data_IF_393187581893
#
_entry.id   IF_393187581893
#
_cell.length_a   1.000
_cell.length_b   1.000
_cell.length_c   1.000
_cell.angle_alpha   90.00
_cell.angle_beta   90.00
_cell.angle_gamma   90.00
#
_symmetry.space_group_name_H-M   'P 1'
#
loop_
_entity.id
_entity.type
_entity.pdbx_description
1 polymer ?
#
# COMPACT_ATOMS: atom_id res chain seq x y z
N UNK A 1 9.31 39.77 -5.95
CA UNK A 1 8.55 41.38 -6.39
C UNK A 1 8.70 41.33 -7.91
N UNK A 2 7.69 40.89 -8.59
CA UNK A 2 7.82 41.15 -10.07
C UNK A 2 6.16 41.03 -10.17
N UNK A 3 5.67 42.04 -10.72
CA UNK A 3 3.78 42.08 -10.67
C UNK A 3 3.72 41.54 -12.49
N UNK A 4 2.88 40.62 -12.53
CA UNK A 4 2.00 39.75 -13.43
C UNK A 4 0.56 40.04 -12.81
N UNK A 5 0.04 41.16 -13.56
CA UNK A 5 -1.60 41.49 -13.66
C UNK A 5 -2.27 41.10 -15.03
N UNK A 6 -2.99 39.92 -14.60
CA UNK A 6 -3.63 38.94 -15.86
C UNK A 6 -4.90 39.66 -15.88
N UNK A 7 -5.50 41.03 -16.99
CA UNK A 7 -6.64 40.72 -17.41
C UNK A 7 -7.43 39.53 -17.83
N UNK A 8 -8.47 39.62 -17.20
CA UNK A 8 -9.52 38.41 -17.50
C UNK A 8 -9.92 38.85 -19.12
N UNK A 9 -9.72 38.56 -20.05
CA UNK A 9 -10.45 38.68 -21.46
C UNK A 9 -11.76 37.45 -21.94
N UNK A 10 -12.88 37.96 -21.83
CA UNK A 10 -13.82 36.99 -22.01
C UNK A 10 -14.09 35.90 -23.53
N UNK A 11 -13.93 34.62 -23.64
CA UNK A 11 -13.59 33.44 -24.56
C UNK A 11 -14.51 34.11 -25.32
N UNK A 12 -14.66 33.98 -26.92
CA UNK A 12 -15.26 34.10 -28.00
C UNK A 12 -16.29 32.88 -28.45
N UNK A 13 -16.60 32.04 -27.46
CA UNK A 13 -17.25 30.70 -27.42
C UNK A 13 -18.84 30.85 -27.53
N UNK A 14 -19.29 31.88 -27.17
CA UNK A 14 -20.75 32.14 -26.75
C UNK A 14 -21.44 32.83 -28.20
N UNK A 15 -20.73 33.67 -28.42
CA UNK A 15 -21.71 34.00 -29.97
C UNK A 15 -21.77 33.18 -30.94
N UNK A 16 -20.64 31.98 -31.42
CA UNK A 16 -21.22 30.78 -32.58
C UNK A 16 -22.29 30.25 -32.18
N UNK A 17 -22.13 29.32 -30.96
CA UNK A 17 -23.75 29.04 -30.68
C UNK A 17 -25.03 30.08 -30.84
N UNK A 18 -24.68 30.88 -30.78
CA UNK A 18 -26.23 31.24 -30.91
C UNK A 18 -26.95 31.94 -32.31
N UNK A 19 -25.55 32.22 -33.05
CA UNK A 19 -26.08 32.12 -34.64
C UNK A 19 -26.38 30.62 -35.22
N UNK A 20 -25.25 29.54 -34.42
CA UNK A 20 -26.24 28.24 -35.16
C UNK A 20 -27.61 28.05 -34.94
N UNK A 21 -28.13 28.34 -33.66
CA UNK A 21 -29.45 28.27 -33.31
C UNK A 21 -30.02 28.95 -34.06
N UNK A 22 -29.91 30.46 -34.54
CA UNK A 22 -30.98 31.30 -35.01
C UNK A 22 -31.19 30.76 -36.63
N UNK A 23 -30.17 30.15 -37.21
CA UNK A 23 -29.48 30.14 -38.46
C UNK A 23 -30.96 28.87 -38.76
N UNK A 24 -30.82 27.65 -37.31
CA UNK A 24 -31.96 26.76 -37.53
C UNK A 24 -33.42 26.95 -37.61
N UNK A 25 -33.80 27.97 -36.35
CA UNK A 25 -34.89 28.27 -36.35
C UNK A 25 -35.54 29.12 -37.92
N UNK A 26 -34.29 29.94 -38.62
CA UNK A 26 -34.82 30.41 -39.74
C UNK A 26 -35.36 29.43 -40.58
N UNK A 27 -34.39 28.53 -40.78
CA UNK A 27 -34.36 27.02 -41.96
C UNK A 27 -35.91 25.90 -41.50
N UNK A 28 -36.18 26.01 -40.82
CA UNK A 28 -37.31 25.69 -39.83
C UNK A 28 -38.77 26.50 -39.72
N UNK A 29 -38.61 27.63 -40.09
CA UNK A 29 -39.71 28.58 -40.28
C UNK A 29 -40.03 29.04 -42.02
N UNK A 30 -39.03 28.76 -42.81
CA UNK A 30 -39.04 28.67 -44.58
C UNK A 30 -39.82 26.82 -44.64
N UNK A 31 -39.37 26.28 -43.69
CA UNK A 31 -39.84 24.84 -44.17
C UNK A 31 -41.28 25.03 -43.54
N UNK A 32 -41.81 25.80 -42.44
CA UNK A 32 -43.14 25.85 -42.65
C UNK A 32 -44.49 26.63 -43.30
N UNK A 33 -43.71 27.85 -43.38
CA UNK A 33 -43.96 28.50 -45.26
C UNK A 33 -44.17 28.06 -46.20
N UNK A 34 -43.41 27.21 -46.94
CA UNK A 34 -43.44 26.39 -48.20
C UNK A 34 -44.58 25.37 -47.72
N UNK A 35 -44.74 24.64 -46.78
CA UNK A 35 -46.04 23.39 -46.65
C UNK A 35 -47.25 24.39 -46.53
N UNK A 36 -48.12 25.53 -46.61
CA UNK A 36 -48.84 25.83 -46.06
C UNK A 36 -49.33 26.75 -47.49
N UNK A 37 -48.76 26.40 -48.41
CA UNK A 37 -49.21 27.00 -49.83
C UNK A 37 -49.93 26.22 -50.82
N UNK A 38 -49.29 24.75 -50.76
CA UNK A 38 -50.44 23.87 -52.24
C UNK A 38 -51.84 23.11 -51.49
N UNK A 39 -52.48 23.57 -51.95
CA UNK A 39 -53.70 22.18 -51.91
C UNK A 39 -55.02 22.58 -51.46
N UNK A 40 -55.00 23.70 -51.61
CA UNK A 40 -56.74 24.31 -50.47
C UNK A 40 -57.70 25.20 -51.33
N UNK A 41 -57.32 24.57 -52.83
CA UNK A 41 -58.05 25.44 -54.14
C UNK A 41 -58.59 24.49 -55.05
N UNK A 42 -58.86 23.61 -54.54
CA UNK A 42 -60.45 22.63 -55.76
C UNK A 42 -61.50 21.54 -55.14
N UNK A 43 -62.43 22.31 -54.41
CA UNK A 43 -63.04 21.63 -53.82
C UNK A 43 -64.27 22.66 -54.08
N UNK A 44 -64.86 23.28 -54.60
CA UNK A 44 -66.12 24.20 -55.26
C UNK A 44 -65.80 24.71 -56.60
N UNK A 45 -66.38 23.25 -57.24
CA UNK A 45 -67.18 23.26 -58.65
C UNK A 45 -67.59 21.69 -58.64
N UNK A 46 -68.61 21.56 -58.23
CA UNK A 46 -70.34 21.21 -58.54
C UNK A 46 -70.93 21.90 -58.75
N UNK A 47 -70.85 23.14 -59.81
CA UNK A 47 -71.47 23.39 -60.81
C UNK A 47 -72.34 22.86 -61.70
N UNK A 48 -73.78 22.69 -61.43
CA UNK A 48 -74.62 21.84 -62.59
C UNK A 48 -74.91 22.76 -63.55
N UNK A 49 -73.48 22.23 -64.63
CA UNK A 49 -73.72 22.74 -66.01
C UNK A 49 -74.47 21.31 -66.72
N UNK A 50 -76.28 22.22 -66.10
CA UNK A 50 -77.48 21.79 -67.41
C UNK A 50 -76.65 22.10 -68.70
N UNK A 51 -75.97 21.47 -69.27
CA UNK A 51 -76.12 21.45 -70.67
C UNK A 51 -77.28 21.25 -71.30
N UNK A 52 -78.16 21.79 -72.08
CA UNK A 52 -79.05 21.62 -72.91
C UNK A 52 -78.19 21.31 -74.47
N UNK A 53 -77.88 19.93 -74.13
CA UNK A 53 -77.63 19.22 -75.23
C UNK A 53 -79.09 18.45 -75.73
N UNK A 54 -79.96 19.12 -76.96
CA UNK A 54 -80.95 18.72 -77.55
C UNK A 54 -80.56 16.94 -77.97
N UNK A 55 -80.32 15.91 -76.87
CA UNK A 55 -79.51 14.46 -77.64
C UNK A 55 -81.60 13.98 -77.45
N UNK A 56 -81.33 13.59 -78.92
CA UNK A 56 -83.00 12.46 -78.72
C UNK A 56 -82.66 11.14 -77.88
N UNK A 57 -82.82 10.71 -76.62
CA UNK A 57 -82.63 9.62 -76.06
C UNK A 57 -83.54 8.48 -76.96
N UNK A 58 -82.13 8.30 -78.05
CA UNK A 58 -82.61 6.67 -78.31
C UNK A 58 -83.02 5.73 -77.15
N UNK A 59 -83.88 6.10 -76.59
CA UNK A 59 -84.69 4.77 -75.74
C UNK A 59 -85.06 3.89 -76.42
N UNK A 60 -84.56 2.25 -75.83
CA UNK A 60 -85.58 1.24 -76.44
C UNK A 60 -87.14 1.25 -76.27
N UNK A 61 -87.58 1.35 -77.42
CA UNK A 61 -89.12 1.71 -77.86
C UNK A 61 -90.01 0.53 -76.93
N UNK A 62 -89.31 -0.45 -76.37
CA UNK A 62 -89.91 -1.50 -75.85
C UNK A 62 -90.08 -1.11 -74.73
N UNK A 63 -89.43 0.20 -73.82
CA UNK A 63 -89.01 0.81 -72.54
C UNK A 63 -89.02 -0.24 -71.21
N UNK A 64 -88.65 -1.37 -71.21
CA UNK A 64 -88.48 -2.51 -70.37
C UNK A 64 -87.50 -3.08 -70.04
N UNK A 65 -86.70 -2.49 -69.03
CA UNK A 65 -85.10 -1.98 -68.33
C UNK A 65 -85.12 -3.44 -68.16
N UNK A 66 -84.23 -4.44 -68.11
CA UNK A 66 -84.06 -4.96 -67.14
C UNK A 66 -83.72 -5.08 -65.72
N UNK A 67 -84.46 -5.76 -64.65
CA UNK A 67 -83.99 -5.35 -63.04
C UNK A 67 -82.57 -5.61 -62.42
N UNK A 68 -81.87 -6.13 -63.70
CA UNK A 68 -80.30 -6.23 -63.24
C UNK A 68 -79.46 -5.18 -62.99
N UNK A 69 -78.75 -4.85 -61.93
CA UNK A 69 -77.72 -3.40 -62.19
C UNK A 69 -76.54 -3.48 -62.96
N UNK A 70 -76.48 -4.71 -63.63
CA UNK A 70 -75.26 -4.83 -64.51
C UNK A 70 -75.46 -4.95 -65.99
N UNK A 71 -76.61 -5.05 -66.00
CA UNK A 71 -77.36 -5.33 -68.28
C UNK A 71 -77.17 -4.03 -68.85
N UNK A 72 -76.44 -4.04 -69.69
CA UNK A 72 -76.62 -2.88 -70.95
C UNK A 72 -77.45 -3.07 -71.77
N UNK A 73 -78.90 -4.03 -71.85
CA UNK A 73 -79.58 -4.45 -72.87
C UNK A 73 -80.82 -4.80 -72.47
N UNK A 74 -81.99 -4.46 -73.69
CA UNK A 74 -83.21 -4.62 -73.22
C UNK A 74 -83.99 -6.07 -73.14
N UNK A 75 -84.88 -5.84 -72.07
CA UNK A 75 -85.10 -7.28 -71.64
C UNK A 75 -86.27 -7.94 -72.77
N UNK A 76 -86.82 -7.57 -73.79
CA UNK A 76 -87.73 -7.85 -75.01
C UNK A 76 -86.71 -8.03 -76.21
N UNK A 77 -86.15 -6.98 -76.43
CA UNK A 77 -85.14 -7.18 -78.10
C UNK A 77 -83.98 -7.28 -77.89
N UNK A 78 -83.66 -6.89 -76.66
CA UNK A 78 -81.64 -7.78 -76.38
C UNK A 78 -80.85 -6.63 -76.89
N UNK A 79 -81.00 -5.22 -77.62
CA UNK A 79 -80.81 -4.05 -78.08
C UNK A 79 -80.15 -3.43 -76.96
N UNK A 80 -78.87 -2.82 -77.07
CA UNK A 80 -78.09 -1.95 -75.92
C UNK A 80 -78.83 -0.90 -75.74
N UNK A 81 -79.27 -0.78 -74.73
CA UNK A 81 -79.71 0.70 -74.18
C UNK A 81 -78.80 1.92 -74.05
N UNK A 82 -78.32 3.27 -74.48
CA UNK A 82 -76.92 3.53 -75.25
C UNK A 82 -77.32 4.36 -73.94
N UNK A 83 -78.15 4.39 -73.06
CA UNK A 83 -77.98 5.37 -71.52
C UNK A 83 -77.02 4.22 -70.51
N UNK A 84 -77.69 3.36 -70.37
CA UNK A 84 -77.43 2.54 -69.37
C UNK A 84 -76.06 1.82 -69.95
N UNK A 85 -75.67 1.74 -71.21
CA UNK A 85 -74.45 1.79 -71.64
C UNK A 85 -73.41 2.98 -70.77
N UNK A 86 -73.64 3.63 -71.09
CA UNK A 86 -73.23 5.03 -70.87
C UNK A 86 -72.98 5.02 -69.42
N UNK A 87 -73.80 4.96 -68.80
CA UNK A 87 -73.64 4.73 -66.95
C UNK A 87 -73.08 3.48 -66.69
N UNK A 88 -72.73 2.26 -66.87
CA UNK A 88 -71.85 1.16 -67.06
C UNK A 88 -70.61 1.76 -67.23
N UNK A 89 -70.37 2.08 -68.60
CA UNK A 89 -68.83 2.82 -68.69
C UNK A 89 -68.59 3.53 -67.52
N UNK A 90 -69.42 4.69 -66.80
CA UNK A 90 -68.71 5.45 -66.00
C UNK A 90 -68.74 4.74 -64.61
N UNK A 91 -69.41 3.69 -64.36
CA UNK A 91 -69.56 2.93 -63.42
C UNK A 91 -68.27 1.81 -63.07
N UNK A 92 -68.04 1.86 -64.42
CA UNK A 92 -66.24 1.21 -64.13
C UNK A 92 -65.79 1.83 -64.43
N UNK A 93 -65.35 3.34 -64.98
CA UNK A 93 -64.34 4.08 -64.78
C UNK A 93 -64.17 5.25 -63.00
N UNK A 94 -65.41 4.84 -62.68
CA UNK A 94 -65.04 5.50 -61.25
C UNK A 94 -64.74 3.96 -60.45
N UNK A 95 -64.82 2.95 -60.46
CA UNK A 95 -64.30 1.65 -60.14
C UNK A 95 -63.23 1.43 -59.94
N UNK A 96 -62.55 1.99 -61.52
CA UNK A 96 -60.90 2.04 -61.46
C UNK A 96 -60.45 3.13 -60.98
N UNK A 97 -60.56 4.28 -61.02
CA UNK A 97 -60.67 5.69 -60.00
C UNK A 97 -60.40 5.32 -58.76
N UNK A 98 -61.10 4.82 -58.28
CA UNK A 98 -60.99 4.05 -56.62
C UNK A 98 -59.99 3.37 -56.52
N UNK A 99 -60.33 2.16 -57.56
CA UNK A 99 -58.98 0.91 -56.92
C UNK A 99 -57.25 2.32 -57.09
N UNK A 100 -57.34 2.55 -57.77
CA UNK A 100 -56.00 3.80 -58.44
C UNK A 100 -55.68 4.43 -57.33
N UNK A 101 -56.93 5.49 -56.56
CA UNK A 101 -56.71 6.27 -55.62
C UNK A 101 -56.69 5.49 -54.26
N UNK A 102 -56.97 4.52 -54.08
CA UNK A 102 -57.13 3.24 -53.05
C UNK A 102 -55.62 2.89 -52.64
N UNK A 103 -55.00 2.50 -53.45
CA UNK A 103 -53.59 1.76 -54.05
C UNK A 103 -52.71 3.04 -53.94
N UNK A 104 -53.15 4.56 -53.72
CA UNK A 104 -51.77 5.75 -53.62
C UNK A 104 -52.53 5.97 -52.18
N UNK A 105 -53.42 5.94 -51.70
CA UNK A 105 -53.44 5.72 -50.09
C UNK A 105 -52.55 4.75 -49.07
N UNK A 106 -52.48 3.55 -49.87
CA UNK A 106 -52.06 2.67 -49.25
C UNK A 106 -50.36 2.83 -49.29
N UNK A 107 -49.84 2.89 -50.76
CA UNK A 107 -48.41 3.48 -50.82
C UNK A 107 -47.84 5.03 -50.08
N UNK A 108 -48.59 5.85 -49.66
CA UNK A 108 -48.74 6.59 -48.85
C UNK A 108 -48.68 6.27 -47.56
N UNK A 109 -49.67 5.43 -46.84
CA UNK A 109 -49.75 5.38 -45.68
C UNK A 109 -48.17 4.21 -45.06
N UNK A 110 -47.80 3.68 -46.51
CA UNK A 110 -46.68 2.90 -46.42
C UNK A 110 -45.70 3.46 -46.08
N UNK A 111 -45.03 4.94 -46.82
CA UNK A 111 -44.49 5.75 -46.81
C UNK A 111 -44.25 6.63 -45.36
N UNK A 112 -45.27 7.02 -45.04
CA UNK A 112 -45.29 7.72 -43.83
C UNK A 112 -45.06 6.61 -42.64
N UNK A 113 -45.30 4.77 -42.17
CA UNK A 113 -44.73 4.19 -41.65
C UNK A 113 -42.90 4.26 -41.53
N UNK A 114 -42.10 4.13 -42.83
CA UNK A 114 -40.63 4.52 -43.28
C UNK A 114 -40.66 5.36 -42.66
N UNK A 115 -40.91 6.77 -43.00
CA UNK A 115 -40.94 7.96 -42.46
C UNK A 115 -40.88 7.51 -40.49
N UNK A 116 -41.63 7.57 -40.26
CA UNK A 116 -42.13 7.23 -38.54
C UNK A 116 -40.89 6.29 -37.84
N UNK A 117 -40.77 5.07 -39.01
CA UNK A 117 -39.35 4.20 -38.26
C UNK A 117 -38.43 4.56 -38.08
N UNK A 118 -37.65 5.56 -39.65
CA UNK A 118 -36.55 6.41 -39.27
C UNK A 118 -36.44 7.54 -38.63
N UNK A 119 -37.34 8.37 -38.22
CA UNK A 119 -37.94 9.66 -37.34
C UNK A 119 -37.15 9.11 -35.75
N UNK A 120 -37.72 7.34 -35.75
CA UNK A 120 -37.77 7.08 -34.81
C UNK A 120 -36.36 6.49 -34.12
N UNK A 121 -35.68 5.91 -35.15
CA UNK A 121 -34.53 5.31 -35.39
C UNK A 121 -33.64 6.85 -34.99
N UNK A 122 -33.39 7.85 -35.77
CA UNK A 122 -32.57 8.76 -35.41
C UNK A 122 -32.77 9.25 -33.83
N UNK A 123 -34.10 9.25 -33.89
CA UNK A 123 -34.15 9.96 -32.26
C UNK A 123 -33.49 9.11 -31.47
N UNK A 124 -33.22 7.79 -31.57
CA UNK A 124 -33.08 7.06 -30.37
C UNK A 124 -31.35 7.36 -30.46
N UNK A 125 -31.15 7.56 -31.65
CA UNK A 125 -29.69 7.53 -31.81
C UNK A 125 -28.95 9.00 -31.44
N UNK A 126 -29.83 9.63 -31.40
CA UNK A 126 -29.99 11.53 -30.61
C UNK A 126 -29.64 11.27 -29.57
N UNK A 127 -30.79 10.60 -28.62
CA UNK A 127 -30.54 10.21 -27.20
C UNK A 127 -29.57 9.80 -26.91
N UNK A 128 -28.72 8.24 -27.67
CA UNK A 128 -27.31 7.71 -27.14
C UNK A 128 -26.46 8.73 -27.53
N UNK A 129 -26.45 9.41 -28.31
CA UNK A 129 -25.65 10.41 -28.74
C UNK A 129 -25.42 11.40 -27.46
N UNK A 130 -26.50 12.26 -27.42
CA UNK A 130 -26.21 12.74 -25.83
C UNK A 130 -25.74 12.59 -24.57
N UNK A 131 -26.61 10.79 -24.60
CA UNK A 131 -26.35 10.48 -22.67
C UNK A 131 -24.61 10.15 -23.00
N UNK A 132 -24.15 9.88 -23.91
CA UNK A 132 -22.67 9.50 -24.39
C UNK A 132 -22.19 10.97 -24.21
N UNK A 133 -22.40 11.97 -24.78
CA UNK A 133 -21.79 13.16 -24.30
C UNK A 133 -22.08 13.49 -22.48
N UNK A 134 -22.99 13.50 -22.12
CA UNK A 134 -23.39 14.30 -20.85
C UNK A 134 -22.44 13.36 -19.97
N UNK A 135 -22.68 11.62 -19.54
CA UNK A 135 -21.11 11.00 -19.55
C UNK A 135 -19.64 11.17 -19.40
N UNK A 136 -19.84 11.60 -20.83
CA UNK A 136 -18.39 11.97 -21.35
C UNK A 136 -17.79 13.11 -20.58
N UNK A 137 -18.92 14.42 -20.72
CA UNK A 137 -18.82 15.66 -19.42
C UNK A 137 -18.99 15.45 -18.07
N UNK A 138 -19.27 14.27 -17.40
CA UNK A 138 -19.55 13.93 -16.17
C UNK A 138 -17.95 13.25 -15.75
N UNK A 139 -17.50 12.82 -16.61
CA UNK A 139 -16.04 11.95 -16.28
C UNK A 139 -14.85 13.03 -16.83
N UNK A 140 -14.87 13.99 -17.31
CA UNK A 140 -14.16 14.75 -17.76
C UNK A 140 -14.14 15.86 -16.14
N UNK A 141 -15.34 16.15 -15.68
CA UNK A 141 -15.31 17.14 -14.39
C UNK A 141 -14.96 16.21 -13.36
N UNK A 142 -14.88 14.94 -13.16
CA UNK A 142 -14.32 14.27 -12.06
C UNK A 142 -12.79 14.47 -12.27
N UNK A 143 -12.71 13.98 -13.58
CA UNK A 143 -10.90 14.37 -13.76
C UNK A 143 -10.35 15.80 -13.81
N UNK A 144 -11.13 16.98 -13.98
CA UNK A 144 -10.72 18.32 -13.44
C UNK A 144 -10.45 18.23 -11.89
N UNK A 145 -11.59 17.71 -10.87
CA UNK A 145 -11.83 17.78 -9.88
C UNK A 145 -10.56 16.90 -9.19
N UNK A 146 -9.97 15.55 -9.53
CA UNK A 146 -9.07 14.89 -9.12
C UNK A 146 -7.47 15.69 -9.11
N UNK A 147 -7.43 16.26 -10.58
CA UNK A 147 -6.43 17.18 -10.87
C UNK A 147 -6.16 18.15 -9.90
N UNK A 148 -7.64 19.22 -9.85
CA UNK A 148 -7.07 20.24 -8.70
C UNK A 148 -6.85 19.55 -7.29
N UNK A 149 -7.17 18.59 -7.32
CA UNK A 149 -7.32 18.21 -5.70
C UNK A 149 -5.81 17.95 -5.13
N UNK A 150 -5.37 16.98 -5.96
CA UNK A 150 -3.43 16.53 -6.86
C UNK A 150 -2.89 17.85 -6.46
N UNK A 151 -2.89 18.95 -7.77
CA UNK A 151 -2.19 20.11 -7.55
C UNK A 151 -2.10 20.92 -5.85
N UNK A 152 -3.23 20.42 -4.76
CA UNK A 152 -3.24 21.25 -4.23
C UNK A 152 -2.40 20.46 -2.97
N UNK A 153 -2.57 19.47 -3.10
CA UNK A 153 -1.93 18.12 -2.60
C UNK A 153 -0.52 18.32 -3.06
N UNK A 154 -0.18 18.42 -3.79
CA UNK A 154 1.48 18.93 -4.51
C UNK A 154 1.66 19.85 -4.10
N UNK A 155 1.16 21.44 -3.85
CA UNK A 155 1.54 22.41 -3.30
C UNK A 155 1.96 22.47 -1.72
N UNK A 156 1.20 21.42 -0.63
CA UNK A 156 1.42 21.20 0.25
C UNK A 156 2.20 21.09 0.60
N UNK A 157 2.95 19.73 -0.18
CA UNK A 157 4.29 18.54 0.14
C UNK A 157 5.09 19.80 -0.32
N UNK A 158 5.11 20.43 -1.33
CA UNK A 158 6.19 21.23 -1.72
C UNK A 158 6.47 22.44 -0.46
N UNK A 159 5.54 22.91 0.23
CA UNK A 159 5.77 23.83 1.37
C UNK A 159 6.34 23.04 2.57
N UNK A 160 5.66 21.68 2.81
CA UNK A 160 6.49 20.43 4.01
C UNK A 160 7.20 20.60 3.68
N UNK A 161 8.12 20.21 2.22
CA UNK A 161 9.73 19.66 2.14
C UNK A 161 10.59 20.86 2.57
N UNK A 162 10.23 22.04 1.97
CA UNK A 162 11.19 23.36 1.83
C UNK A 162 10.74 23.75 3.75
N UNK A 163 10.01 23.10 4.55
CA UNK A 163 9.90 23.52 5.73
C UNK A 163 10.49 22.42 6.98
N UNK A 164 10.99 20.91 6.30
CA UNK A 164 11.91 20.48 6.81
C UNK A 164 13.52 20.27 6.08
N UNK A 165 14.12 21.01 4.54
CA UNK A 165 15.14 21.59 4.58
C UNK A 165 15.15 22.50 5.65
N UNK A 166 14.97 23.86 5.73
CA UNK A 166 14.81 24.93 6.49
C UNK A 166 15.43 24.00 7.96
N UNK A 167 14.44 23.26 8.77
CA UNK A 167 14.76 22.73 9.89
C UNK A 167 15.78 22.04 9.81
N UNK A 168 16.09 20.89 9.03
CA UNK A 168 17.37 20.07 8.35
C UNK A 168 18.95 20.94 8.62
N UNK A 169 18.55 22.39 7.87
CA UNK A 169 19.73 23.06 7.69
C UNK A 169 20.10 23.65 8.87
N UNK A 170 18.99 24.34 10.13
CA UNK A 170 19.19 24.38 11.42
C UNK A 170 19.87 23.67 12.08
N UNK A 171 19.47 22.56 12.25
CA UNK A 171 20.24 21.32 13.29
C UNK A 171 22.10 21.30 11.95
N UNK A 172 22.02 21.08 11.13
CA UNK A 172 23.37 21.35 10.58
C UNK A 172 24.56 22.34 11.21
N UNK A 173 23.67 23.62 11.64
CA UNK A 173 24.25 24.56 11.69
C UNK A 173 24.45 24.21 13.22
N UNK A 174 23.84 24.38 13.75
CA UNK A 174 23.93 23.19 15.27
C UNK A 174 25.13 22.53 15.34
N UNK A 175 25.00 21.53 15.27
CA UNK A 175 25.63 20.19 15.12
C UNK A 175 27.20 20.62 14.84
N UNK A 176 27.48 21.23 13.77
CA UNK A 176 28.79 22.21 13.16
C UNK A 176 29.38 23.39 14.31
N UNK A 177 28.56 24.18 15.02
CA UNK A 177 28.71 24.66 16.27
C UNK A 177 29.21 23.96 17.44
N UNK A 178 28.27 23.33 17.72
CA UNK A 178 28.71 22.18 18.61
C UNK A 178 29.77 21.29 18.38
N UNK A 179 30.34 21.29 17.44
CA UNK A 179 31.60 20.10 16.56
C UNK A 179 32.74 21.27 16.56
N UNK A 180 32.45 22.25 16.19
CA UNK A 180 33.55 23.22 16.76
C UNK A 180 33.84 23.95 17.99
N UNK A 181 33.27 24.06 18.93
CA UNK A 181 33.08 23.77 20.64
C UNK A 181 33.91 22.85 20.97
N UNK A 182 33.51 21.70 20.99
CA UNK A 182 33.60 19.95 21.24
C UNK A 182 35.81 20.08 20.82
N UNK A 183 35.89 20.47 19.64
CA UNK A 183 37.39 20.33 18.97
C UNK A 183 37.73 21.77 19.83
N UNK A 184 37.68 22.78 19.66
CA UNK A 184 38.03 24.07 20.77
C UNK A 184 38.31 23.43 22.47
N UNK A 185 37.43 22.67 23.01
CA UNK A 185 37.69 22.59 24.02
C UNK A 185 38.19 21.17 24.66
N UNK A 186 38.24 20.23 23.57
CA UNK A 186 39.67 19.16 23.32
C UNK A 186 40.64 19.94 23.15
N UNK A 187 40.69 20.38 22.52
CA UNK A 187 42.36 21.00 22.37
C UNK A 187 42.83 21.92 23.29
N UNK A 188 41.98 22.98 24.25
CA UNK A 188 42.27 23.13 25.48
C UNK A 188 42.98 22.88 26.29
N UNK A 189 42.18 21.46 26.43
CA UNK A 189 42.41 20.20 27.60
C UNK A 189 43.90 19.54 27.22
N UNK A 190 43.47 19.31 26.20
CA UNK A 190 45.27 18.44 25.68
C UNK A 190 46.55 19.48 25.72
N UNK A 191 45.97 20.69 25.68
CA UNK A 191 47.34 21.82 25.78
C UNK A 191 47.40 21.88 27.37
N UNK A 192 46.82 21.91 27.97
CA UNK A 192 46.77 22.11 29.68
C UNK A 192 47.25 20.63 30.09
N UNK A 193 46.94 19.71 29.95
CA UNK A 193 47.51 18.10 29.78
C UNK A 193 49.18 18.32 29.94
N UNK A 194 49.36 18.87 28.26
CA UNK A 194 50.71 18.39 27.91
C UNK A 194 51.73 19.68 28.48
N UNK A 195 50.81 20.84 29.58
CA UNK A 195 51.56 21.49 29.99
C UNK A 195 52.42 21.19 31.39
N UNK A 196 51.09 20.38 32.31
CA UNK A 196 50.81 19.73 33.77
C UNK A 196 52.20 18.67 33.18
N UNK A 197 51.78 18.05 32.50
CA UNK A 197 53.00 16.88 31.94
C UNK A 197 54.55 17.22 31.94
N UNK A 198 54.85 18.48 30.92
CA UNK A 198 56.05 19.08 31.16
C UNK A 198 56.40 19.74 32.45
N UNK A 199 55.53 20.25 33.29
CA UNK A 199 56.02 20.55 34.31
C UNK A 199 56.62 19.63 35.23
N UNK A 200 55.33 18.41 35.86
CA UNK A 200 55.70 17.13 36.07
C UNK A 200 57.16 16.40 36.21
N UNK A 201 57.35 16.37 34.60
CA UNK A 201 58.51 16.09 34.66
C UNK A 201 60.11 16.79 35.15
N UNK A 202 59.79 18.65 34.93
CA UNK A 202 60.88 18.94 35.13
C UNK A 202 61.08 18.46 36.74
N UNK A 203 60.04 18.93 37.61
CA UNK A 203 59.90 18.58 39.05
C UNK A 203 60.58 16.93 39.26
N UNK A 204 60.17 15.93 38.75
CA UNK A 204 60.64 14.70 38.86
C UNK A 204 61.98 14.41 38.59
N UNK A 205 62.51 15.26 37.20
CA UNK A 205 63.82 15.34 36.88
C UNK A 205 64.92 16.17 37.92
N UNK A 206 64.03 17.06 38.52
CA UNK A 206 64.93 17.82 39.67
C UNK A 206 64.69 16.82 40.93
N UNK A 207 63.84 15.99 41.10
CA UNK A 207 63.60 15.28 42.71
C UNK A 207 64.79 13.81 42.20
N UNK A 208 64.76 13.55 41.37
CA UNK A 208 66.13 12.60 40.74
C UNK A 208 66.97 12.69 40.78
N UNK A 209 67.73 14.09 40.56
CA UNK A 209 68.92 14.43 40.56
C UNK A 209 69.36 14.63 42.39
N UNK A 210 68.26 15.16 43.04
CA UNK A 210 68.47 15.43 44.34
C UNK A 210 68.88 13.60 45.13
N UNK A 211 67.82 12.67 44.24
CA UNK A 211 67.89 11.31 44.76
C UNK A 211 69.57 10.56 44.66
N UNK A 212 69.94 11.02 43.40
CA UNK A 212 71.01 10.23 42.45
C UNK A 212 72.59 11.39 43.61
N UNK A 213 72.27 12.52 43.90
CA UNK A 213 73.12 13.11 45.05
C UNK A 213 73.26 12.64 46.25
N UNK A 214 72.16 12.66 47.14
CA UNK A 214 71.85 12.01 48.40
C UNK A 214 72.29 10.22 48.12
N UNK A 215 72.25 9.56 47.47
CA UNK A 215 72.44 8.18 47.29
C UNK A 215 74.28 8.23 46.99
N UNK A 216 74.54 9.08 46.00
CA UNK A 216 76.06 9.14 46.01
C UNK A 216 76.81 9.48 47.69
N UNK A 217 76.18 10.98 47.94
CA UNK A 217 76.71 10.69 49.46
C UNK A 217 76.40 9.67 50.58
N UNK A 218 75.46 8.77 50.71
CA UNK A 218 75.50 7.91 51.20
C UNK A 218 76.22 6.57 50.69
N UNK A 219 76.69 6.66 49.72
CA UNK A 219 77.91 5.55 49.28
C UNK A 219 78.90 5.58 49.76
N UNK A 220 79.47 6.66 49.16
CA UNK A 220 80.54 7.72 50.38
C UNK A 220 80.52 7.19 51.56
N UNK A 221 79.54 7.21 52.80
CA UNK A 221 79.72 7.02 53.90
C UNK A 221 79.52 6.00 54.51
N UNK A 222 79.13 4.70 53.50
CA UNK A 222 79.19 3.51 53.41
C UNK A 222 80.82 2.70 52.91
N UNK A 223 81.31 3.54 52.15
CA UNK A 223 82.27 3.19 51.77
C UNK A 223 83.41 3.94 53.08
N UNK A 224 83.20 4.88 53.73
CA UNK A 224 83.80 4.98 55.03
C UNK A 224 83.60 4.37 56.61
N UNK A 225 82.41 3.74 56.33
CA UNK A 225 81.97 2.58 57.37
C UNK A 225 82.78 1.50 57.21
N UNK A 226 82.95 0.97 55.66
CA UNK A 226 83.29 -0.31 55.20
C UNK A 226 84.50 0.06 55.93
N UNK A 227 86.01 0.97 55.21
CA UNK A 227 86.71 0.77 55.87
C UNK A 227 87.18 1.07 57.56
N UNK A 228 86.43 1.73 58.47
CA UNK A 228 86.15 1.84 59.34
C UNK A 228 86.02 0.12 60.01
N UNK A 229 84.65 -0.50 59.36
CA UNK A 229 84.55 -2.00 59.74
C UNK A 229 86.26 -2.61 58.98
N UNK A 230 86.19 -2.66 58.68
CA UNK A 230 87.61 -3.16 57.92
C UNK A 230 89.03 -2.79 58.91
N UNK A 231 88.79 -1.98 59.17
CA UNK A 231 89.70 -1.53 60.47
C UNK A 231 89.55 -1.77 61.36
N UNK A 232 88.21 -2.64 61.89
CA UNK A 232 87.82 -2.94 63.29
C UNK A 232 87.47 -4.44 63.22
N UNK A 233 87.93 -5.17 61.83
CA UNK A 233 87.71 -6.45 61.34
C UNK A 233 89.30 -7.14 61.72
N UNK A 234 90.23 -6.90 62.22
CA UNK A 234 91.14 -7.64 62.98
C UNK A 234 90.48 -8.52 64.02
N UNK A 235 89.57 -9.16 64.13
CA UNK A 235 88.98 -10.71 64.19
C UNK A 235 87.84 -11.48 63.95
N UNK A 236 88.41 -12.29 63.96
CA UNK A 236 87.10 -13.20 63.15
C UNK A 236 85.63 -13.67 63.77
N UNK A 237 84.82 -13.79 63.18
CA UNK A 237 83.50 -14.80 62.79
C UNK A 237 82.41 -14.42 62.32
N UNK A 238 82.35 -15.21 61.43
CA UNK A 238 81.10 -16.13 61.33
C UNK A 238 79.73 -15.28 60.41
N UNK A 239 79.33 -15.55 59.86
CA UNK A 239 78.37 -16.61 59.45
C UNK A 239 76.74 -16.23 59.54
N UNK A 240 75.63 -15.74 59.20
CA UNK A 240 74.68 -17.05 58.17
C UNK A 240 73.70 -16.18 57.87
N UNK A 241 73.16 -16.51 56.31
CA UNK A 241 71.90 -16.43 55.45
C UNK A 241 70.92 -17.04 56.03
N UNK A 242 69.46 -16.30 55.98
CA UNK A 242 68.40 -17.59 55.65
C UNK A 242 67.41 -16.88 54.58
N UNK A 243 66.97 -18.02 53.82
CA UNK A 243 65.71 -17.53 52.49
C UNK A 243 64.97 -17.94 53.25
N UNK A 244 63.87 -17.27 52.65
CA UNK A 244 62.20 -18.10 52.15
C UNK A 244 61.98 -19.23 52.11
N UNK A 245 60.34 -19.79 52.42
CA UNK A 245 59.51 -20.32 51.87
C UNK A 245 58.94 -21.05 53.02
N UNK A 246 57.54 -20.27 53.15
CA UNK A 246 56.25 -19.96 52.73
C UNK A 246 55.01 -20.79 52.35
N UNK A 247 53.76 -21.31 52.07
CA UNK A 247 52.70 -21.44 52.12
C UNK A 247 52.47 -23.40 51.49
N UNK A 248 51.54 -23.49 52.52
CA UNK A 248 50.42 -24.38 52.53
C UNK A 248 49.48 -24.08 53.71
N UNK A 249 49.44 -23.39 54.62
CA UNK A 249 48.71 -23.83 56.15
C UNK A 249 47.51 -23.07 56.15
N UNK A 250 47.27 -22.22 54.88
CA UNK A 250 45.97 -20.81 55.11
C UNK A 250 44.46 -21.25 54.76
N UNK A 251 44.49 -22.31 53.31
CA UNK A 251 43.54 -22.40 53.35
C UNK A 251 42.75 -24.41 53.88
N UNK A 252 43.33 -24.47 54.66
CA UNK A 252 42.74 -25.69 55.43
C UNK A 252 41.78 -25.24 56.56
N UNK A 253 42.56 -24.05 57.36
CA UNK A 253 41.88 -23.44 58.52
C UNK A 253 40.56 -22.91 58.30
N UNK A 254 39.98 -22.29 56.86
CA UNK A 254 38.72 -21.98 56.33
C UNK A 254 37.70 -22.27 56.13
N UNK A 255 37.88 -23.54 55.75
CA UNK A 255 36.83 -24.98 55.79
C UNK A 255 36.82 -25.44 56.69
N UNK A 256 37.14 -25.08 57.80
CA UNK A 256 36.41 -26.39 59.52
C UNK A 256 36.05 -25.07 60.19
N UNK A 257 35.81 -23.93 59.93
CA UNK A 257 34.69 -23.22 60.59
C UNK A 257 33.12 -23.01 60.03
N UNK A 258 33.27 -23.21 58.56
CA UNK A 258 31.88 -22.99 57.96
C UNK A 258 30.87 -24.60 58.83
N UNK A 259 31.23 -25.67 59.05
CA UNK A 259 30.70 -26.84 59.36
C UNK A 259 30.52 -27.04 61.00
N UNK A 260 30.40 -25.56 62.15
CA UNK A 260 30.18 -25.96 63.08
C UNK A 260 28.79 -24.94 63.30
N UNK A 261 28.18 -24.31 62.78
CA UNK A 261 26.68 -23.35 62.55
C UNK A 261 25.49 -24.14 62.77
N UNK A 262 25.14 -25.37 62.60
CA UNK A 262 24.07 -25.74 62.10
C UNK A 262 22.55 -24.93 62.31
N UNK A 263 22.26 -24.23 61.21
CA UNK A 263 21.07 -23.45 61.12
C UNK A 263 20.19 -24.33 59.87
N UNK A 264 18.68 -24.32 60.05
CA UNK A 264 18.02 -24.73 59.35
C UNK A 264 17.55 -24.19 58.18
N UNK A 265 17.04 -24.77 56.49
CA UNK A 265 17.23 -24.30 55.48
C UNK A 265 15.79 -24.71 55.71
N UNK A 266 14.43 -23.87 55.24
CA UNK A 266 13.01 -24.01 54.42
C UNK A 266 13.84 -24.19 52.93
N UNK A 267 12.75 -25.61 52.48
CA UNK A 267 13.29 -26.19 50.75
C UNK A 267 12.74 -24.53 49.81
N UNK A 268 14.84 -24.46 49.30
CA UNK A 268 15.11 -23.35 47.95
C UNK A 268 15.04 -24.77 47.11
N UNK A 269 13.84 -24.00 45.87
CA UNK A 269 13.81 -24.74 45.05
C UNK A 269 15.36 -24.40 44.26
N UNK A 270 16.19 -25.12 43.86
CA UNK A 270 17.80 -24.85 43.41
C UNK A 270 17.61 -23.79 42.04
N UNK A 271 17.88 -22.63 41.96
CA UNK A 271 18.47 -21.85 40.76
C UNK A 271 19.80 -21.85 40.53
N UNK A 272 20.31 -23.12 41.03
CA UNK A 272 21.40 -23.71 39.83
C UNK A 272 21.08 -23.84 38.51
N UNK A 273 20.21 -23.49 37.69
CA UNK A 273 20.83 -23.32 36.29
C UNK A 273 22.22 -22.65 36.25
N UNK A 274 23.45 -23.71 36.07
CA UNK A 274 24.75 -22.75 36.11
C UNK A 274 24.39 -22.22 34.58
N UNK A 275 24.97 -21.00 34.59
CA UNK A 275 24.90 -20.28 33.54
C UNK A 275 26.23 -20.91 32.86
N UNK A 276 26.12 -21.39 32.17
CA UNK A 276 27.07 -21.83 30.91
C UNK A 276 28.28 -20.85 31.09
N UNK A 277 29.81 -20.76 31.83
CA UNK A 277 30.33 -19.42 32.01
C UNK A 277 30.89 -19.50 30.13
N UNK A 278 31.01 -20.23 29.89
CA UNK A 278 31.51 -20.90 28.33
C UNK A 278 30.65 -19.78 27.09
N UNK A 279 29.41 -19.74 27.40
CA UNK A 279 28.14 -19.34 26.57
C UNK A 279 28.41 -17.99 26.84
N UNK A 280 27.99 -17.51 28.03
CA UNK A 280 28.61 -16.12 28.88
C UNK A 280 29.55 -15.48 28.05
N UNK A 281 30.58 -16.09 28.17
CA UNK A 281 32.00 -15.30 27.23
C UNK A 281 31.55 -15.68 25.93
N UNK A 282 31.02 -16.46 25.03
CA UNK A 282 31.40 -16.41 23.78
C UNK A 282 29.77 -14.90 23.46
N UNK A 283 28.77 -14.67 24.85
CA UNK A 283 27.65 -13.89 24.67
C UNK A 283 28.19 -12.57 24.43
N UNK A 284 29.56 -12.38 25.53
CA UNK A 284 30.09 -11.50 26.17
C UNK A 284 31.20 -11.05 24.78
N UNK A 285 31.36 -11.68 24.17
CA UNK A 285 32.08 -11.66 22.46
C UNK A 285 31.00 -11.15 21.35
N UNK A 286 29.66 -11.66 21.63
CA UNK A 286 29.27 -11.12 20.58
C UNK A 286 28.92 -9.95 21.04
N UNK A 287 28.66 -9.48 22.54
CA UNK A 287 27.87 -7.63 22.97
C UNK A 287 28.78 -6.97 21.90
N UNK A 288 30.29 -7.23 22.49
CA UNK A 288 31.31 -6.75 22.04
C UNK A 288 31.66 -6.14 20.38
N UNK A 289 30.87 -6.84 19.91
CA UNK A 289 31.26 -7.55 18.32
C UNK A 289 29.99 -6.34 17.74
N UNK A 290 28.77 -6.54 18.46
CA UNK A 290 27.94 -5.96 18.36
C UNK A 290 27.83 -4.35 18.05
N UNK A 291 28.76 -3.97 19.09
CA UNK A 291 29.12 -2.09 18.91
C UNK A 291 29.39 -2.03 17.87
N UNK A 292 30.39 -2.67 16.88
CA UNK A 292 31.28 -2.20 15.90
C UNK A 292 30.68 -2.84 14.64
N UNK A 293 29.78 -3.70 14.30
CA UNK A 293 29.05 -4.47 13.43
C UNK A 293 27.49 -3.36 12.92
N UNK A 294 27.24 -3.09 11.80
CA UNK A 294 26.43 -2.07 11.47
C UNK A 294 24.83 -3.56 11.35
N UNK A 295 23.61 -2.56 11.48
CA UNK A 295 22.90 -3.75 11.05
C UNK A 295 22.37 -4.83 10.51
N UNK A 296 22.79 -4.32 9.26
CA UNK A 296 23.05 -4.97 7.86
C UNK A 296 23.90 -6.43 8.13
N UNK A 297 24.90 -6.23 8.75
CA UNK A 297 25.68 -7.21 8.67
C UNK A 297 25.55 -8.36 9.83
N UNK A 298 24.73 -8.30 10.78
CA UNK A 298 24.57 -8.19 12.06
C UNK A 298 24.34 -10.61 12.19
N UNK A 299 23.45 -10.53 10.74
CA UNK A 299 23.35 -12.26 10.56
C UNK A 299 24.62 -12.81 10.03
N UNK A 300 25.69 -11.97 9.89
CA UNK A 300 26.88 -12.34 9.77
C UNK A 300 27.77 -12.99 10.78
N UNK A 301 27.44 -12.45 12.16
CA UNK A 301 28.22 -12.39 13.28
C UNK A 301 28.00 -13.94 13.70
N UNK A 302 29.14 -14.51 14.37
CA UNK A 302 29.39 -16.59 14.76
C UNK A 302 27.82 -16.37 15.53
N UNK A 303 27.89 -15.79 16.87
CA UNK A 303 26.38 -15.74 17.53
C UNK A 303 25.05 -15.73 16.49
N UNK A 304 24.77 -14.92 15.75
CA UNK A 304 23.81 -14.47 15.08
C UNK A 304 23.36 -15.50 13.84
N UNK A 305 24.60 -16.32 13.33
CA UNK A 305 24.14 -16.89 12.88
C UNK A 305 23.65 -18.61 13.50
N UNK A 306 24.18 -18.72 14.68
CA UNK A 306 23.85 -19.61 15.92
C UNK A 306 22.18 -19.48 15.87
N UNK A 307 22.01 -18.24 16.51
CA UNK A 307 20.32 -17.96 16.55
C UNK A 307 19.71 -18.16 15.34
N UNK A 308 20.13 -17.44 14.03
CA UNK A 308 19.37 -18.05 13.02
C UNK A 308 18.85 -19.18 12.82
N UNK A 309 19.71 -20.25 12.75
CA UNK A 309 19.81 -21.56 12.31
C UNK A 309 18.61 -22.32 13.57
N UNK A 310 18.73 -22.12 14.79
CA UNK A 310 18.35 -22.52 15.87
C UNK A 310 16.60 -21.94 16.17
N UNK A 311 16.85 -20.99 15.88
CA UNK A 311 15.25 -20.12 16.49
C UNK A 311 15.16 -19.11 15.21
N UNK A 312 15.41 -18.26 15.04
CA UNK A 312 14.65 -17.36 13.67
C UNK A 312 14.11 -18.02 12.54
N UNK A 313 14.92 -19.00 11.85
CA UNK A 313 14.29 -19.33 10.40
C UNK A 313 13.54 -20.38 10.89
N UNK A 314 13.58 -21.47 12.15
CA UNK A 314 12.38 -22.26 12.19
C UNK A 314 11.21 -21.60 12.43
N UNK A 315 11.45 -20.31 13.23
CA UNK A 315 10.28 -19.09 13.58
C UNK A 315 9.72 -18.79 12.59
N UNK A 316 10.31 -18.11 11.39
CA UNK A 316 9.85 -17.87 10.10
C UNK A 316 9.47 -18.64 9.35
N UNK A 317 9.88 -19.79 9.28
CA UNK A 317 9.40 -20.98 7.83
C UNK A 317 8.07 -21.00 8.28
N UNK A 318 7.49 -20.66 6.86
CA UNK A 318 5.93 -20.97 6.47
C UNK A 318 5.98 -21.45 5.19
N UNK A 319 4.84 -21.78 5.28
CA UNK A 319 4.24 -22.58 3.55
C UNK A 319 4.23 -21.84 2.43
N UNK A 320 4.20 -20.72 2.14
CA UNK A 320 3.96 -19.78 1.21
C UNK A 320 4.25 -18.70 1.01
N UNK A 321 5.55 -18.23 2.62
CA UNK A 321 6.01 -16.70 2.71
C UNK A 321 7.83 -16.80 2.66
N UNK A 322 8.19 -16.42 2.17
CA UNK A 322 10.13 -16.30 1.88
C UNK A 322 10.45 -16.18 3.04
N UNK A 323 11.15 -16.67 4.38
CA UNK A 323 11.81 -16.55 5.15
C UNK A 323 12.68 -15.50 5.03
N UNK A 324 13.74 -15.87 3.88
CA UNK A 324 14.88 -14.57 3.64
C UNK A 324 13.72 -13.22 3.43
N UNK A 325 12.79 -13.26 2.88
CA UNK A 325 11.97 -11.81 2.25
C UNK A 325 11.63 -11.04 3.90
N UNK A 326 10.59 -12.07 4.55
CA UNK A 326 10.46 -11.73 6.10
C UNK A 326 11.38 -11.96 6.43
N UNK A 327 12.41 -11.71 6.64
CA UNK A 327 13.92 -11.41 7.21
C UNK A 327 14.59 -10.36 6.80
N UNK A 328 14.67 -10.83 5.76
CA UNK A 328 15.20 -9.11 4.99
C UNK A 328 14.15 -7.78 5.75
N UNK A 329 12.84 -7.87 5.71
CA UNK A 329 11.95 -6.83 5.92
C UNK A 329 12.18 -6.25 7.40
N UNK A 330 12.13 -7.32 8.44
CA UNK A 330 12.47 -7.36 9.53
C UNK A 330 13.33 -6.74 10.09
N UNK A 331 15.03 -6.55 9.49
CA UNK A 331 15.77 -5.97 9.62
C UNK A 331 16.28 -4.54 8.92
N UNK A 332 15.55 -4.34 7.70
CA UNK A 332 14.94 -2.88 7.58
C UNK A 332 13.76 -2.12 7.98
N UNK A 333 13.27 -2.96 8.80
CA UNK A 333 11.96 -2.19 9.56
C UNK A 333 10.96 -2.00 8.89
N UNK A 334 10.91 -2.67 7.44
CA UNK A 334 9.55 -2.52 6.56
C UNK A 334 8.76 -3.37 6.53
N UNK A 335 8.74 -4.48 7.41
CA UNK A 335 7.64 -5.76 8.47
C UNK A 335 7.01 -4.53 8.66
N UNK A 336 5.64 -4.78 8.33
CA UNK A 336 4.06 -4.18 9.54
C UNK A 336 3.38 -4.87 9.16
N UNK A 337 2.89 -4.56 10.91
CA UNK A 337 1.80 -6.04 11.39
C UNK A 337 0.27 -4.87 11.93
N UNK A 338 -0.57 -5.18 11.31
CA UNK A 338 -1.71 -4.33 12.08
C UNK A 338 -2.76 -5.02 12.35
N UNK A 339 -3.83 -4.81 13.38
CA UNK A 339 -5.04 -5.08 13.28
C UNK A 339 -5.55 -4.88 12.17
N UNK A 340 -6.70 -6.18 11.87
CA UNK A 340 -7.29 -5.95 10.85
C UNK A 340 -8.50 -5.12 10.68
N UNK A 341 -8.91 -3.90 9.99
CA UNK A 341 -10.30 -3.47 10.48
C UNK A 341 -11.27 -4.37 9.44
N UNK A 342 -12.53 -3.82 10.77
CA UNK A 342 -13.51 -4.61 9.33
C UNK A 342 -13.41 -4.16 7.57
N UNK A 343 -13.89 -2.70 7.34
CA UNK A 343 -13.83 -2.49 6.52
C UNK A 343 -13.26 -3.36 5.81
N UNK A 344 -11.82 -3.73 5.84
CA UNK A 344 -10.87 -4.20 4.89
C UNK A 344 -10.87 -6.11 4.66
N UNK A 345 -12.18 -6.61 5.68
CA UNK A 345 -12.13 -7.42 6.22
C UNK A 345 -13.55 -7.75 4.60
N UNK A 346 -14.48 -6.99 4.96
CA UNK A 346 -15.63 -6.62 3.83
C UNK A 346 -15.18 -6.38 2.57
N UNK A 347 -13.92 -5.48 1.83
CA UNK A 347 -13.66 -5.55 0.93
C UNK A 347 -12.99 -6.63 0.42
N UNK A 348 -12.46 -7.33 0.97
CA UNK A 348 -11.66 -8.78 0.77
C UNK A 348 -12.95 -9.72 0.28
N UNK A 349 -14.19 -9.83 0.86
CA UNK A 349 -15.26 -10.47 0.58
C UNK A 349 -15.80 -10.18 -0.56
N UNK A 350 -15.75 -8.58 -0.70
CA UNK A 350 -16.91 -8.50 -2.02
C UNK A 350 -16.11 -8.53 -2.87
N UNK A 351 -14.81 -9.17 -3.78
CA UNK A 351 -13.65 -8.92 -4.69
C UNK A 351 -14.52 -10.70 -5.43
N UNK A 352 -14.67 -10.14 -6.29
CA UNK A 352 -15.50 -11.54 -7.37
C UNK A 352 -14.07 -11.95 -7.19
N UNK A 353 -14.25 -13.72 -7.60
CA UNK A 353 -13.30 -15.07 -7.67
C UNK A 353 -12.87 -14.67 -8.48
N UNK A 354 -11.79 -14.36 -8.83
CA UNK A 354 -10.74 -14.26 -9.86
C UNK A 354 -10.28 -15.85 -10.28
N UNK A 355 -11.05 -16.11 -11.65
CA UNK A 355 -10.37 -16.88 -12.64
C UNK A 355 -9.16 -16.27 -13.37
N UNK A 356 -8.35 -16.27 -12.79
CA UNK A 356 -7.05 -15.54 -13.69
C UNK A 356 -6.48 -16.72 -14.16
N UNK A 357 -7.19 -16.92 -15.32
CA UNK A 357 -6.07 -17.55 -16.45
C UNK A 357 -4.23 -17.37 -15.84
N UNK A 358 -4.13 -18.90 -15.89
CA UNK A 358 -2.69 -18.56 -15.43
C UNK A 358 -1.88 -17.73 -16.43
N UNK A 359 -1.60 -16.58 -15.31
CA UNK A 359 0.04 -15.91 -16.36
C UNK A 359 1.19 -16.43 -15.24
N UNK A 360 1.89 -16.95 -15.49
CA UNK A 360 3.17 -17.07 -15.05
C UNK A 360 3.64 -17.40 -13.26
N UNK A 361 3.86 -18.64 -12.95
CA UNK A 361 4.29 -19.42 -12.30
C UNK A 361 5.55 -18.93 -12.76
N UNK A 362 6.00 -18.53 -11.05
CA UNK A 362 7.49 -18.45 -10.94
C UNK A 362 7.77 -18.82 -9.37
N UNK A 363 6.74 -19.26 -8.75
CA UNK A 363 7.26 -20.43 -7.78
C UNK A 363 6.08 -21.19 -7.99
N UNK A 364 6.72 -22.49 -8.20
CA UNK A 364 6.20 -24.20 -8.01
C UNK A 364 5.90 -24.24 -6.75
N UNK A 365 5.01 -24.92 -6.03
CA UNK A 365 5.04 -26.29 -5.32
C UNK A 365 3.03 -26.27 -5.47
N UNK A 366 2.76 -27.73 -5.81
CA UNK A 366 1.78 -28.00 -5.92
C UNK A 366 0.54 -28.75 -4.40
N UNK A 367 -0.79 -28.27 -3.88
CA UNK A 367 -0.97 -29.36 -3.25
C UNK A 367 -1.74 -30.25 -4.41
N UNK A 368 -1.58 -31.15 -3.23
CA UNK A 368 -2.33 -32.44 -3.78
C UNK A 368 -3.66 -32.62 -3.04
N UNK A 369 -4.89 -32.19 -3.37
CA UNK A 369 -6.35 -32.40 -2.76
C UNK A 369 -7.51 -32.64 -3.41
N UNK A 370 -7.75 -32.95 -4.47
CA UNK A 370 -9.13 -33.77 -4.40
C UNK A 370 -10.44 -32.94 -4.81
N UNK A 371 -11.04 -33.31 -5.82
CA UNK A 371 -12.42 -32.19 -6.47
C UNK A 371 -13.58 -32.52 -5.69
N UNK A 372 -14.54 -31.64 -4.88
CA UNK A 372 -15.38 -31.91 -4.36
C UNK A 372 -15.65 -30.59 -3.91
N UNK A 373 -16.92 -29.78 -4.51
CA UNK A 373 -18.27 -29.06 -3.99
C UNK A 373 -18.21 -27.54 -4.42
N UNK A 374 -18.64 -27.07 -5.32
CA UNK A 374 -19.08 -25.57 -5.12
C UNK A 374 -19.68 -25.10 -3.99
N UNK A 375 -18.35 -24.51 -3.17
CA UNK A 375 -19.16 -23.29 -2.15
C UNK A 375 -18.49 -21.81 -2.70
N UNK A 376 -19.52 -21.28 -3.20
CA UNK A 376 -19.55 -19.90 -4.13
C UNK A 376 -19.47 -18.49 -3.08
N UNK A 377 -18.29 -18.94 -2.03
CA UNK A 377 -17.98 -17.45 -0.64
C UNK A 377 -16.41 -17.47 -1.08
N UNK A 378 -15.95 -16.43 -0.90
CA UNK A 378 -14.48 -15.67 -0.88
C UNK A 378 -14.27 -16.53 0.72
N UNK A 379 -12.94 -17.58 0.09
CA UNK A 379 -12.54 -17.96 1.51
C UNK A 379 -11.51 -16.76 2.23
N UNK A 380 -11.43 -16.41 3.12
CA UNK A 380 -10.40 -15.95 3.40
C UNK A 380 -9.78 -16.66 4.24
N UNK A 381 -8.22 -16.60 3.75
CA UNK A 381 -6.90 -17.46 4.27
C UNK A 381 -5.88 -16.72 4.92
N UNK A 382 -4.92 -17.15 5.40
CA UNK A 382 -3.91 -16.96 5.88
C UNK A 382 -2.76 -17.10 4.99
N UNK A 383 -2.34 -16.02 4.55
CA UNK A 383 -1.19 -15.86 3.48
C UNK A 383 -0.16 -16.68 3.67
N UNK A 384 0.39 -16.83 5.10
CA UNK A 384 1.71 -17.47 5.28
C UNK A 384 1.60 -18.89 5.52
N UNK A 385 0.56 -19.50 6.04
CA UNK A 385 0.36 -21.05 7.00
C UNK A 385 -0.62 -21.49 5.28
N UNK A 386 -1.47 -20.62 4.79
CA UNK A 386 -2.77 -21.23 4.36
C UNK A 386 -4.29 -21.49 5.27
N UNK A 387 -3.94 -21.59 6.63
CA UNK A 387 -5.15 -21.59 7.28
C UNK A 387 -6.34 -20.75 6.45
N UNK A 388 -7.58 -21.38 6.84
CA UNK A 388 -8.91 -20.62 6.74
C UNK A 388 -8.85 -19.83 7.71
N UNK A 389 -9.54 -18.38 8.14
CA UNK A 389 -9.72 -17.48 8.72
C UNK A 389 -11.45 -17.37 8.65
N UNK A 390 -11.99 -17.82 9.88
CA UNK A 390 -12.93 -17.86 10.90
C UNK A 390 -13.63 -16.55 10.77
N UNK A 391 -14.73 -15.83 10.90
CA UNK A 391 -14.95 -14.78 11.90
C UNK A 391 -15.68 -15.28 12.79
N UNK A 392 -14.96 -14.56 13.78
CA UNK A 392 -15.55 -15.14 15.50
C UNK A 392 -14.61 -15.81 16.31
N UNK A 393 -13.34 -16.39 15.96
CA UNK A 393 -13.03 -17.62 16.32
C UNK A 393 -11.79 -16.93 16.76
N UNK A 394 -10.85 -15.87 15.98
CA UNK A 394 -9.73 -14.74 16.59
C UNK A 394 -9.69 -13.85 16.04
N UNK A 395 -8.95 -12.57 16.39
CA UNK A 395 -8.38 -11.48 15.75
C UNK A 395 -7.94 -11.43 14.62
N UNK A 396 -8.30 -10.92 13.21
CA UNK A 396 -7.75 -11.18 12.17
C UNK A 396 -6.59 -9.99 12.39
N UNK A 397 -5.06 -10.06 11.50
CA UNK A 397 -4.35 -9.24 11.31
C UNK A 397 -4.09 -9.74 9.77
N UNK A 398 -3.15 -8.03 9.69
CA UNK A 398 -2.87 -7.85 8.26
C UNK A 398 -1.23 -7.60 8.24
N UNK A 399 -1.04 -8.19 7.48
CA UNK A 399 0.75 -7.43 7.57
C UNK A 399 1.34 -7.26 6.23
N UNK A 400 2.45 -6.45 5.80
CA UNK A 400 3.10 -6.32 4.27
C UNK A 400 4.94 -6.09 4.62
N UNK A 401 5.30 -6.82 3.77
CA UNK A 401 6.57 -6.58 4.25
C UNK A 401 7.70 -5.45 3.66
N UNK A 402 7.10 -4.27 2.81
CA UNK A 402 7.36 -3.36 2.46
C UNK A 402 6.19 -2.20 2.41
N UNK A 403 6.38 -0.85 2.37
CA UNK A 403 5.17 -0.22 1.90
C UNK A 403 4.77 0.24 0.43
N UNK A 404 5.46 -0.38 -0.25
CA UNK A 404 5.15 -0.60 -1.62
C UNK A 404 4.38 -1.87 -1.90
N UNK A 405 4.18 -2.68 -0.71
CA UNK A 405 3.53 -4.69 -1.34
C UNK A 405 1.88 -4.07 -0.39
N UNK A 406 1.29 -4.75 -1.21
CA UNK A 406 -0.17 -4.54 -1.13
C UNK A 406 -0.12 -5.17 0.48
N UNK A 407 -1.54 -5.36 1.47
CA UNK A 407 -1.93 -5.70 2.71
C UNK A 407 -2.16 -7.19 2.30
N UNK A 408 -1.86 -8.36 3.05
CA UNK A 408 -2.40 -9.56 3.47
C UNK A 408 -2.52 -10.01 4.46
N UNK A 409 -3.80 -10.81 4.36
CA UNK A 409 -3.88 -11.16 5.90
C UNK A 409 -3.35 -12.74 6.35
N UNK A 410 -3.17 -12.83 7.54
CA UNK A 410 -2.34 -13.41 8.93
C UNK A 410 -3.26 -13.60 9.73
N UNK A 411 -2.60 -15.27 10.06
CA UNK A 411 -3.63 -15.74 11.49
C UNK A 411 -2.92 -15.28 12.69
N UNK A 412 -3.60 -14.92 14.04
CA UNK A 412 -3.11 -14.97 15.30
C UNK A 412 -1.71 -15.21 15.16
N UNK A 413 -1.84 -16.58 15.05
CA UNK A 413 -0.68 -17.65 15.64
C UNK A 413 0.71 -17.42 14.79
N UNK A 414 0.80 -17.15 13.12
CA UNK A 414 1.55 -16.64 12.21
C UNK A 414 2.14 -14.98 12.90
N UNK A 415 1.12 -14.13 12.91
CA UNK A 415 1.85 -13.07 13.74
C UNK A 415 2.45 -13.06 15.00
N UNK A 416 2.15 -14.02 15.86
CA UNK A 416 2.89 -13.77 16.69
C UNK A 416 4.33 -14.60 16.61
N UNK A 417 4.40 -15.33 16.02
CA UNK A 417 5.73 -16.10 14.98
C UNK A 417 6.70 -14.90 14.33
N UNK A 418 6.21 -14.17 13.67
CA UNK A 418 6.96 -12.87 13.44
C UNK A 418 7.06 -11.89 14.11
N UNK A 419 6.44 -11.59 15.21
CA UNK A 419 6.52 -10.75 16.14
C UNK A 419 7.39 -11.18 17.17
N UNK A 420 7.45 -12.45 17.50
CA UNK A 420 9.05 -13.01 18.41
C UNK A 420 9.83 -12.31 17.55
N UNK A 421 10.24 -12.84 16.48
CA UNK A 421 11.49 -11.98 15.65
C UNK A 421 11.72 -10.81 15.32
N UNK A 422 10.83 -9.81 15.62
CA UNK A 422 10.74 -8.66 15.42
C UNK A 422 10.60 -8.31 16.93
N UNK A 423 10.62 -8.87 17.99
CA UNK A 423 10.68 -8.24 19.22
C UNK A 423 12.58 -8.10 19.39
N UNK A 424 13.13 -9.42 19.20
CA UNK A 424 14.04 -9.79 19.04
C UNK A 424 15.18 -9.08 18.27
N UNK A 425 15.24 -8.70 17.09
CA UNK A 425 15.70 -7.68 16.78
C UNK A 425 15.39 -6.17 16.94
N UNK A 426 14.55 -6.09 17.33
CA UNK A 426 13.83 -4.73 18.06
C UNK A 426 14.85 -4.42 19.51
N UNK A 427 15.10 -5.49 20.04
CA UNK A 427 16.10 -5.56 21.22
C UNK A 427 17.31 -5.38 20.90
N UNK A 428 17.94 -6.14 20.20
CA UNK A 428 19.46 -5.84 19.19
C UNK A 428 19.57 -4.28 18.84
N UNK A 429 18.86 -3.98 18.27
CA UNK A 429 18.98 -2.67 18.33
C UNK A 429 18.95 -1.27 19.26
N UNK A 430 17.92 -1.55 20.04
CA UNK A 430 18.51 -1.01 21.21
C UNK A 430 19.28 -1.59 22.62
N UNK A 431 19.49 -2.48 22.58
CA UNK A 431 21.10 -2.82 22.95
C UNK A 431 22.14 -2.25 22.39
N UNK A 432 21.90 -2.03 21.28
CA UNK A 432 23.21 -1.35 20.14
C UNK A 432 23.20 0.00 20.44
N UNK A 433 22.16 0.85 20.58
CA UNK A 433 22.15 2.03 21.13
C UNK A 433 22.32 2.43 22.51
N UNK A 434 22.07 1.54 23.68
CA UNK A 434 22.43 2.03 24.81
C UNK A 434 23.80 2.55 25.12
N UNK A 435 23.63 3.42 25.47
CA UNK A 435 25.25 4.24 25.83
C UNK A 435 25.68 3.79 27.51
N UNK A 436 24.39 3.05 27.88
CA UNK A 436 24.61 2.72 29.83
C UNK A 436 25.42 1.43 29.62
N UNK A 437 25.96 1.13 29.95
CA UNK A 437 26.70 -0.19 30.37
C UNK A 437 25.94 -1.09 31.07
N UNK A 438 25.27 -1.74 30.44
CA UNK A 438 24.00 -2.97 31.53
C UNK A 438 24.94 -4.45 31.21
N UNK A 439 24.82 -4.27 32.55
CA UNK A 439 25.63 -5.95 32.89
C UNK A 439 25.37 -7.34 32.16
N UNK A 440 26.26 -8.07 31.73
CA UNK A 440 26.39 -9.09 30.77
C UNK A 440 25.06 -10.02 31.01
N UNK A 441 25.40 -10.33 32.55
CA UNK A 441 23.77 -11.24 33.05
C UNK A 441 22.54 -10.95 32.20
N UNK A 442 22.43 -9.47 32.81
CA UNK A 442 20.92 -9.18 32.62
C UNK A 442 20.45 -8.89 30.97
N UNK A 443 21.65 -8.84 30.40
CA UNK A 443 21.49 -8.91 28.79
C UNK A 443 21.15 -10.16 28.26
N UNK A 444 22.28 -10.74 29.08
CA UNK A 444 21.87 -12.73 28.53
C UNK A 444 20.36 -13.21 28.68
N UNK A 445 20.03 -12.53 29.84
CA UNK A 445 18.72 -12.97 30.73
C UNK A 445 17.14 -12.70 29.76
N UNK A 446 17.71 -11.18 29.17
CA UNK A 446 16.53 -11.08 28.12
C UNK A 446 16.62 -11.75 26.52
N UNK A 447 18.03 -11.94 26.63
CA UNK A 447 18.14 -12.39 25.33
C UNK A 447 17.73 -14.42 25.66
N UNK A 448 17.22 -14.49 26.78
CA UNK A 448 17.08 -16.37 26.93
C UNK A 448 15.32 -16.17 26.61
N UNK A 449 15.20 -15.15 27.35
CA UNK A 449 13.72 -14.87 27.29
C UNK A 449 13.33 -14.60 25.57
N UNK A 450 14.06 -13.88 25.06
CA UNK A 450 13.16 -13.59 23.49
C UNK A 450 13.74 -14.84 22.84
N UNK A 451 14.68 -15.93 22.86
CA UNK A 451 14.49 -17.03 22.13
C UNK A 451 13.56 -18.10 22.94
N UNK A 452 13.42 -18.24 23.96
CA UNK A 452 12.29 -18.99 24.47
C UNK A 452 10.73 -18.33 23.81
N UNK A 453 10.76 -17.01 23.74
CA UNK A 453 9.34 -16.43 23.20
C UNK A 453 9.43 -17.11 21.53
N UNK A 454 10.50 -16.93 20.95
CA UNK A 454 10.81 -17.44 19.66
C UNK A 454 10.17 -18.92 19.57
N UNK A 455 10.19 -19.42 20.72
CA UNK A 455 10.60 -21.27 20.70
C UNK A 455 9.15 -21.75 20.95
N UNK A 456 8.07 -20.79 21.89
CA UNK A 456 6.67 -20.79 22.16
C UNK A 456 5.74 -20.80 21.19
N UNK A 457 6.28 -19.53 20.39
CA UNK A 457 5.33 -18.97 19.31
C UNK A 457 5.61 -19.75 18.49
N UNK A 458 6.61 -20.77 18.06
CA UNK A 458 6.17 -22.28 17.50
C UNK A 458 5.39 -23.39 17.88
N UNK A 459 5.43 -23.01 18.87
CA UNK A 459 4.23 -24.88 19.72
C UNK A 459 2.56 -24.21 20.09
N UNK A 460 2.29 -22.87 19.37
CA UNK A 460 0.82 -22.56 19.28
C UNK A 460 0.47 -21.95 20.97
N UNK A 461 1.74 -21.98 21.51
CA UNK A 461 1.61 -21.87 23.37
C UNK A 461 1.95 -20.13 23.88
N UNK A 462 2.21 -19.82 22.78
CA UNK A 462 2.54 -18.09 22.87
C UNK A 462 1.05 -17.36 22.39
N UNK A 463 0.78 -16.43 23.82
CA UNK A 463 -0.51 -15.61 23.95
C UNK A 463 0.27 -14.11 24.09
N UNK A 464 -0.36 -13.46 23.20
CA UNK A 464 -0.04 -11.67 24.01
C UNK A 464 -0.43 -11.09 25.08
N UNK A 465 1.16 -10.98 26.25
CA UNK A 465 -0.12 -10.49 27.35
C UNK A 465 -0.08 -8.84 27.29
N UNK A 466 -0.95 -8.26 26.71
CA UNK A 466 -1.01 -6.95 26.19
C UNK A 466 0.05 -5.51 27.69
N UNK A 467 0.36 -5.77 28.61
CA UNK A 467 1.76 -5.53 29.65
C UNK A 467 2.73 -5.10 28.88
N UNK A 468 3.11 -5.34 27.98
CA UNK A 468 4.68 -5.43 27.58
C UNK A 468 4.61 -4.61 25.59
N UNK A 469 3.56 -4.03 25.75
CA UNK A 469 3.39 -3.38 24.31
C UNK A 469 3.62 -1.97 24.02
N UNK A 470 3.95 -0.98 24.96
CA UNK A 470 3.74 0.23 25.72
C UNK A 470 5.27 0.25 25.97
N UNK A 471 6.84 0.40 25.70
CA UNK A 471 7.39 0.93 25.81
C UNK A 471 8.91 1.37 24.74
#
# INVERSE_FOLDING_TARGET
MTDITDKAEPEPQQQLQQEGINNLYNELETLLKNNSTNDISSLSSLSSSSTNSSTQFASCTCKHWLVSMDTKYCNLCDNIVPLLDEIQTEKHRLKERIRSLKTQLDERQSLLKSYTKDFNTLNAQYIRSQQQSDTTTFKIESLRQDINFLKTKHKDEIAHTIEIEQSKKGVEIELHDLSQKLFEEANALVLAEKKEKMILKQEHDQVKLQLENSQTELTAVQAELHTLREAMTNHPQQATTAKTTHENYTLRAQLDMATLLNVPQPVEINPNIQNDDLLLQEFDLFIKSLELTSIAKLNGLPFMKYCLKSDIEPCLKFGKATTKRLLDAIISKTCLIEECSQEFIDAKKNLPPIKTKQKSRLWGFSSTSSPSIESTIPLLSCYTCGKELEEGEDQMWRFRTSYFDEWTLIDSYCRNRINSVIDFYTWLRRLKLNEKKLKVDEVYEEYTRLQLQMLLSRYRVYKDNPEYSMH
#
